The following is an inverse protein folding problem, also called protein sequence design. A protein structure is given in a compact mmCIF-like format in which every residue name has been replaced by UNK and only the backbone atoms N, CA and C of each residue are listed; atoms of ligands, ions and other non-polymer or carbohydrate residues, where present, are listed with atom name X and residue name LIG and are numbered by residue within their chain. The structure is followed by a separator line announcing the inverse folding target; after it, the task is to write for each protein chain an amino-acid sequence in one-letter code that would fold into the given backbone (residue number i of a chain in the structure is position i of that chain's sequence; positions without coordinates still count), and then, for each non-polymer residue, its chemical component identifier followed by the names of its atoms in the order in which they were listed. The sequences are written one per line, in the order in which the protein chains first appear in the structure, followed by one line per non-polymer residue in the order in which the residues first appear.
data_IF_947296534752
#
_entry.id   IF_947296534752
#
_cell.length_a   1.000
_cell.length_b   1.000
_cell.length_c   1.000
_cell.angle_alpha   90.00
_cell.angle_beta   90.00
_cell.angle_gamma   90.00
#
_symmetry.space_group_name_H-M   'P 1'
#
loop_
_entity.id
_entity.type
_entity.pdbx_description
1 polymer ?
#
# COMPACT_ATOMS: atom_id res chain seq x y z
N UNK A 1 25.50 -16.72 3.11
CA UNK A 1 25.09 -17.77 3.23
C UNK A 1 25.92 -19.03 2.38
N UNK A 2 26.12 -20.14 2.78
CA UNK A 2 26.90 -20.92 1.66
C UNK A 2 26.31 -22.15 1.08
N UNK A 3 26.92 -22.25 0.04
CA UNK A 3 26.03 -23.23 -1.43
C UNK A 3 25.44 -24.06 -0.60
N UNK A 4 26.95 -25.32 0.30
CA UNK A 4 26.40 -26.58 0.94
C UNK A 4 25.41 -26.48 1.55
N UNK A 5 24.81 -25.45 2.52
CA UNK A 5 23.93 -25.36 3.49
C UNK A 5 22.71 -24.93 2.73
N UNK A 6 22.74 -23.87 1.43
CA UNK A 6 21.34 -23.87 0.95
C UNK A 6 21.39 -25.01 -0.01
N UNK A 7 21.74 -26.38 -0.34
CA UNK A 7 21.94 -27.51 -0.94
C UNK A 7 21.35 -28.31 -0.31
N UNK A 8 21.91 -28.70 0.74
CA UNK A 8 21.56 -29.25 2.24
C UNK A 8 19.64 -29.13 2.58
N UNK A 9 19.68 -28.16 2.88
CA UNK A 9 18.14 -27.48 2.78
C UNK A 9 17.36 -27.74 2.04
N UNK A 10 17.60 -27.10 0.40
CA UNK A 10 16.66 -27.67 -0.66
C UNK A 10 16.19 -29.25 -0.72
N UNK A 11 17.26 -30.14 0.02
CA UNK A 11 16.73 -31.24 -0.25
C UNK A 11 17.09 -32.50 0.63
N UNK A 12 16.29 -31.16 1.77
CA UNK A 12 16.02 -31.95 2.97
C UNK A 12 14.85 -32.63 2.62
N UNK A 13 14.70 -33.59 2.98
CA UNK A 13 12.89 -34.41 3.09
C UNK A 13 11.84 -33.54 3.63
N UNK A 14 11.96 -32.62 4.57
CA UNK A 14 11.30 -32.13 5.31
C UNK A 14 10.94 -30.65 5.20
N UNK A 15 11.21 -30.09 3.90
CA UNK A 15 11.30 -29.20 3.04
C UNK A 15 10.82 -29.63 1.68
N UNK A 16 9.71 -28.29 2.02
CA UNK A 16 8.95 -28.64 0.63
C UNK A 16 9.93 -26.95 -0.67
N UNK A 17 9.85 -27.11 -1.92
CA UNK A 17 10.23 -26.00 -2.45
C UNK A 17 8.99 -25.78 -3.92
N UNK A 18 9.31 -24.40 -4.03
CA UNK A 18 8.34 -24.55 -5.36
C UNK A 18 9.15 -23.50 -6.08
N UNK A 19 8.95 -23.49 -7.80
CA UNK A 19 9.78 -22.18 -8.17
C UNK A 19 8.75 -22.17 -9.53
N UNK A 20 8.61 -20.54 -9.87
CA UNK A 20 8.22 -20.16 -11.29
C UNK A 20 9.32 -20.14 -12.52
N UNK A 21 8.61 -21.24 -13.31
CA UNK A 21 9.21 -21.37 -14.63
C UNK A 21 8.58 -20.57 -15.45
N UNK A 22 9.29 -20.09 -16.35
CA UNK A 22 8.76 -18.78 -17.40
C UNK A 22 9.85 -19.80 -18.76
N UNK A 23 8.45 -20.25 -20.10
CA UNK A 23 8.92 -20.69 -21.04
C UNK A 23 9.00 -19.79 -21.97
N UNK A 24 10.60 -19.34 -22.83
CA UNK A 24 10.68 -18.82 -23.57
C UNK A 24 11.37 -19.01 -24.63
N UNK A 25 11.02 -19.27 -26.18
CA UNK A 25 11.45 -19.91 -27.49
C UNK A 25 11.92 -21.58 -27.32
N UNK A 26 10.80 -22.51 -26.31
CA UNK A 26 10.53 -23.47 -25.92
C UNK A 26 11.41 -23.63 -24.58
N UNK A 27 12.32 -23.46 -24.53
CA UNK A 27 13.17 -23.44 -22.81
C UNK A 27 12.45 -23.08 -21.76
N UNK A 28 12.64 -23.86 -20.61
CA UNK A 28 12.33 -23.35 -19.33
C UNK A 28 13.32 -23.06 -18.64
N UNK A 29 12.86 -21.89 -18.60
CA UNK A 29 13.67 -21.00 -17.37
C UNK A 29 13.12 -20.99 -16.00
N UNK A 30 13.85 -20.96 -14.84
CA UNK A 30 13.53 -20.45 -13.33
C UNK A 30 13.80 -19.06 -13.47
N UNK A 31 12.57 -18.45 -13.04
CA UNK A 31 12.39 -17.23 -12.50
C UNK A 31 12.64 -16.84 -10.74
N UNK A 32 11.91 -17.62 -10.16
CA UNK A 32 11.51 -17.75 -8.73
C UNK A 32 12.05 -18.71 -7.91
N UNK A 33 11.61 -19.08 -6.62
CA UNK A 33 11.54 -20.17 -5.84
C UNK A 33 11.41 -19.76 -4.53
N UNK A 34 10.90 -20.48 -3.86
CA UNK A 34 10.57 -20.47 -1.95
C UNK A 34 10.60 -22.01 -1.68
N UNK A 35 11.27 -22.30 -0.65
CA UNK A 35 11.15 -23.03 0.14
C UNK A 35 11.28 -22.86 1.56
N UNK A 36 10.79 -24.01 2.08
CA UNK A 36 9.69 -23.87 3.23
C UNK A 36 9.65 -25.16 4.06
N UNK A 37 9.23 -25.09 5.22
CA UNK A 37 9.20 -26.09 6.42
C UNK A 37 7.94 -25.95 7.22
N UNK A 38 7.29 -26.64 7.02
CA UNK A 38 6.45 -26.84 7.92
C UNK A 38 5.90 -27.83 8.79
N UNK A 39 5.60 -26.75 10.12
CA UNK A 39 5.41 -27.27 11.52
C UNK A 39 3.89 -27.95 11.76
N UNK A 40 3.22 -28.54 11.37
CA UNK A 40 1.76 -28.78 11.37
C UNK A 40 1.06 -28.88 13.11
N UNK A 41 1.94 -29.85 13.83
CA UNK A 41 1.76 -29.73 15.65
C UNK A 41 2.15 -28.17 16.10
N UNK A 42 2.92 -27.69 15.30
CA UNK A 42 2.80 -26.23 16.03
C UNK A 42 2.05 -25.11 15.37
N UNK A 43 1.87 -25.50 14.26
CA UNK A 43 1.00 -24.61 13.53
C UNK A 43 1.51 -23.28 13.02
N UNK A 44 2.32 -23.21 12.74
CA UNK A 44 3.27 -22.75 11.75
C UNK A 44 4.30 -23.17 10.59
N UNK A 45 4.57 -22.39 9.70
CA UNK A 45 5.49 -22.38 8.45
C UNK A 45 6.60 -21.79 8.72
N UNK A 46 7.99 -22.42 8.60
CA UNK A 46 9.37 -21.14 8.22
C UNK A 46 9.56 -21.45 6.91
N UNK A 47 10.01 -20.28 6.26
CA UNK A 47 10.06 -19.68 4.83
C UNK A 47 11.96 -19.91 5.52
N UNK A 48 12.57 -20.97 4.87
CA UNK A 48 13.75 -21.09 4.43
C UNK A 48 14.64 -19.68 3.26
N UNK A 49 14.00 -20.17 2.19
CA UNK A 49 14.68 -19.28 0.90
C UNK A 49 13.59 -18.70 0.70
N UNK A 50 13.35 -17.75 0.10
CA UNK A 50 12.76 -16.76 -1.45
C UNK A 50 13.68 -16.30 -1.94
N UNK A 51 14.23 -16.63 -2.87
CA UNK A 51 14.45 -15.34 -3.90
C UNK A 51 13.89 -15.33 -5.37
N UNK A 52 13.96 -14.82 -6.08
CA UNK A 52 13.81 -14.08 -7.20
C UNK A 52 14.85 -13.51 -8.43
N UNK A 53 15.20 -14.10 -9.49
CA UNK A 53 16.63 -14.12 -10.13
C UNK A 53 16.34 -12.75 -10.57
N UNK A 54 17.66 -12.09 -10.59
CA UNK A 54 18.01 -10.72 -10.49
C UNK A 54 17.27 -10.08 -11.89
N UNK A 55 17.35 -10.36 -13.41
CA UNK A 55 16.79 -9.55 -14.23
C UNK A 55 15.54 -9.59 -14.06
N UNK A 56 14.93 -10.52 -13.61
CA UNK A 56 13.34 -10.44 -12.64
C UNK A 56 12.55 -9.67 -12.11
N UNK A 57 13.72 -9.00 -11.51
CA UNK A 57 13.47 -8.24 -10.25
C UNK A 57 12.38 -7.17 -10.52
N UNK A 58 11.35 -6.44 -9.55
CA UNK A 58 10.92 -5.34 -10.05
C UNK A 58 9.25 -5.45 -10.80
N UNK A 59 9.68 -6.59 -11.18
CA UNK A 59 7.89 -7.32 -12.25
C UNK A 59 6.67 -7.90 -11.33
N UNK A 60 6.99 -7.61 -10.06
CA UNK A 60 5.81 -8.69 -9.24
C UNK A 60 6.04 -9.85 -9.31
N UNK A 61 6.58 -10.63 -9.42
CA UNK A 61 7.28 -12.20 -9.58
C UNK A 61 7.33 -12.26 -7.72
N UNK A 62 8.22 -11.46 -7.10
CA UNK A 62 8.47 -11.93 -5.61
C UNK A 62 7.04 -11.07 -4.77
N UNK A 63 6.26 -10.61 -5.62
CA UNK A 63 4.65 -10.66 -4.25
C UNK A 63 3.73 -12.12 -5.34
N UNK A 64 3.76 -12.00 -6.10
CA UNK A 64 3.32 -13.28 -6.90
C UNK A 64 3.71 -14.82 -6.07
N UNK A 65 4.94 -14.59 -6.03
CA UNK A 65 5.71 -15.90 -5.13
C UNK A 65 5.12 -16.20 -3.94
N UNK A 66 4.87 -14.87 -3.07
CA UNK A 66 4.55 -15.10 -1.55
C UNK A 66 3.11 -15.22 -1.84
N UNK A 67 2.20 -14.71 -2.87
CA UNK A 67 0.82 -15.00 -2.37
C UNK A 67 0.58 -16.67 -2.62
N UNK A 68 1.46 -17.27 -3.59
CA UNK A 68 1.13 -18.65 -3.94
C UNK A 68 2.18 -19.38 -2.62
N UNK A 69 2.89 -18.72 -2.17
CA UNK A 69 3.78 -19.45 -0.35
C UNK A 69 2.00 -19.56 0.28
N UNK A 70 1.59 -18.22 0.55
CA UNK A 70 0.71 -18.15 1.47
C UNK A 70 -0.61 -19.13 1.25
N UNK A 71 -1.17 -19.22 0.31
CA UNK A 71 -2.47 -20.11 -0.71
C UNK A 71 -1.39 -21.59 -0.12
N UNK A 72 -0.68 -21.74 -0.28
CA UNK A 72 0.00 -23.34 -0.13
C UNK A 72 0.06 -23.58 1.01
N UNK A 73 0.57 -23.14 2.21
CA UNK A 73 0.33 -23.06 3.60
C UNK A 73 -0.72 -22.70 4.43
N UNK A 74 -1.46 -21.99 3.43
CA UNK A 74 -2.72 -21.32 4.62
C UNK A 74 -3.62 -22.84 4.57
N UNK A 75 -3.34 -23.54 5.06
CA UNK A 75 -4.19 -25.32 5.48
C UNK A 75 -4.75 -24.84 6.98
N UNK A 76 -5.91 -25.43 7.43
CA UNK A 76 -6.36 -25.17 8.44
C UNK A 76 -5.66 -25.97 9.51
N UNK A 77 -4.50 -26.19 9.59
CA UNK A 77 -3.49 -26.48 10.72
C UNK A 77 -2.72 -25.53 10.94
N UNK A 78 -2.41 -24.69 10.21
CA UNK A 78 -1.36 -23.60 9.85
C UNK A 78 -1.98 -22.43 9.79
N UNK A 79 -1.00 -21.61 10.87
CA UNK A 79 -1.97 -20.08 10.82
C UNK A 79 -0.55 -19.03 10.98
N UNK A 80 1.00 -19.17 11.03
CA UNK A 80 1.66 -18.43 10.74
C UNK A 80 2.59 -18.93 9.98
N UNK A 81 3.34 -17.66 9.43
CA UNK A 81 4.29 -17.96 8.51
C UNK A 81 5.63 -17.15 9.18
N UNK A 82 6.58 -18.21 9.96
CA UNK A 82 7.59 -17.07 10.11
C UNK A 82 9.11 -17.28 8.82
N UNK A 83 9.90 -16.52 8.99
CA UNK A 83 11.35 -16.19 8.19
C UNK A 83 12.24 -15.54 9.01
N UNK A 84 13.61 -15.98 9.19
CA UNK A 84 14.83 -15.15 9.08
C UNK A 84 14.94 -14.73 7.99
N UNK A 85 15.09 -13.23 7.71
CA UNK A 85 15.47 -12.56 7.42
C UNK A 85 16.73 -11.44 6.89
N UNK A 86 17.46 -11.14 5.82
CA UNK A 86 18.22 -10.33 5.96
C UNK A 86 17.46 -8.58 6.24
N UNK A 87 18.47 -7.98 7.31
CA UNK A 87 17.85 -6.38 7.09
C UNK A 87 17.40 -5.66 5.75
N UNK A 88 18.28 -5.90 4.87
CA UNK A 88 17.97 -5.59 3.62
C UNK A 88 16.44 -6.19 3.17
N UNK A 89 15.91 -7.38 3.46
CA UNK A 89 14.28 -7.78 2.98
C UNK A 89 13.71 -7.56 3.64
N UNK A 90 14.24 -6.60 4.79
CA UNK A 90 12.44 -6.35 5.88
C UNK A 90 11.41 -5.96 5.03
N UNK A 91 11.86 -4.52 4.19
CA UNK A 91 11.11 -3.70 3.46
C UNK A 91 10.26 -4.91 2.98
N UNK A 92 10.87 -5.17 2.38
CA UNK A 92 9.75 -6.80 1.05
C UNK A 92 8.66 -7.41 2.17
N UNK A 93 9.10 -8.14 3.19
CA UNK A 93 8.52 -8.81 3.94
C UNK A 93 7.25 -7.98 4.40
N UNK A 94 7.33 -6.50 5.33
CA UNK A 94 6.75 -5.59 5.51
C UNK A 94 5.40 -5.70 4.71
N UNK A 95 5.86 -5.27 3.44
CA UNK A 95 5.06 -5.42 2.52
C UNK A 95 4.25 -6.34 1.90
N UNK A 96 4.62 -7.84 2.41
CA UNK A 96 3.90 -8.88 2.23
C UNK A 96 3.14 -9.56 3.53
N UNK A 97 2.90 -8.16 4.28
CA UNK A 97 2.22 -8.04 5.74
C UNK A 97 3.30 -9.01 6.99
N UNK A 98 4.15 -9.01 6.67
CA UNK A 98 4.91 -9.90 7.77
C UNK A 98 5.29 -8.55 8.57
N UNK A 99 5.38 -9.18 10.15
CA UNK A 99 5.94 -8.08 11.14
C UNK A 99 6.95 -8.43 12.38
N UNK A 100 7.81 -7.26 12.93
CA UNK A 100 9.18 -8.11 13.61
C UNK A 100 8.13 -8.10 15.13
N UNK A 101 7.05 -7.89 15.94
CA UNK A 101 6.77 -8.32 16.36
C UNK A 101 5.93 -9.93 16.43
N UNK A 102 6.30 -10.75 17.27
CA UNK A 102 6.20 -12.26 17.20
C UNK A 102 4.78 -12.41 18.12
N UNK A 103 3.67 -12.75 17.60
CA UNK A 103 2.57 -12.95 18.23
C UNK A 103 2.18 -14.86 18.76
N UNK A 104 3.19 -15.30 17.52
CA UNK A 104 3.00 -16.71 18.23
C UNK A 104 3.99 -17.13 19.51
N UNK A 105 3.63 -18.04 20.20
CA UNK A 105 4.14 -18.12 21.92
C UNK A 105 5.28 -18.86 21.52
N UNK A 106 6.30 -18.34 22.19
CA UNK A 106 7.74 -18.52 21.97
C UNK A 106 8.07 -20.74 22.27
N UNK A 107 7.22 -20.97 23.05
CA UNK A 107 7.90 -22.51 23.35
C UNK A 107 6.88 -22.73 21.74
N UNK A 108 6.37 -22.40 20.96
CA UNK A 108 6.23 -22.88 19.45
C UNK A 108 7.25 -22.97 18.75
N UNK A 109 8.06 -22.46 18.37
CA UNK A 109 8.85 -21.62 17.21
C UNK A 109 10.38 -21.43 17.68
N UNK A 110 10.82 -21.32 19.22
CA UNK A 110 12.02 -20.77 18.91
C UNK A 110 13.29 -21.95 19.69
N UNK A 111 13.39 -23.65 19.01
CA UNK A 111 13.42 -24.48 19.33
C UNK A 111 13.56 -24.67 17.59
N UNK A 112 12.72 -24.30 16.76
CA UNK A 112 12.88 -25.03 15.42
C UNK A 112 13.21 -24.05 14.37
N UNK A 113 12.88 -22.44 14.57
CA UNK A 113 13.81 -21.66 13.73
C UNK A 113 14.91 -21.60 14.49
N UNK A 114 16.09 -21.43 13.21
CA UNK A 114 17.35 -20.80 13.61
C UNK A 114 17.56 -18.92 13.41
N UNK A 115 17.71 -18.43 14.54
CA UNK A 115 18.28 -17.04 14.54
C UNK A 115 19.60 -16.98 13.96
N UNK A 116 20.29 -16.19 13.28
CA UNK A 116 21.81 -15.82 13.24
C UNK A 116 21.84 -14.40 13.45
N UNK A 117 22.96 -13.94 14.09
CA UNK A 117 23.49 -12.54 14.16
C UNK A 117 22.86 -12.09 12.31
N UNK A 118 22.69 -10.87 12.71
CA UNK A 118 22.70 -9.92 11.02
C UNK A 118 20.98 -9.91 10.80
N UNK A 119 20.45 -11.22 11.06
CA UNK A 119 18.92 -11.17 10.65
C UNK A 119 17.73 -10.92 11.54
N UNK A 120 16.81 -10.26 10.99
CA UNK A 120 15.40 -10.09 11.59
C UNK A 120 14.57 -11.29 11.65
N UNK A 121 14.20 -11.79 12.19
CA UNK A 121 12.91 -12.47 12.70
C UNK A 121 11.93 -11.64 12.07
N UNK A 122 10.72 -12.44 11.39
CA UNK A 122 9.53 -11.79 11.25
C UNK A 122 8.16 -12.86 11.08
N UNK A 123 7.23 -12.33 11.56
CA UNK A 123 5.98 -13.08 11.24
C UNK A 123 4.49 -12.47 10.63
N UNK A 124 4.07 -13.78 9.48
CA UNK A 124 2.91 -13.16 8.97
C UNK A 124 1.65 -14.43 9.72
N UNK A 125 0.29 -13.48 10.17
CA UNK A 125 -0.65 -14.43 10.20
C UNK A 125 -1.01 -14.62 9.49
N UNK A 126 -1.67 -16.19 9.34
CA UNK A 126 -2.69 -16.00 7.90
C UNK A 126 -4.02 -16.10 8.32
N UNK A 127 -4.68 -15.70 7.12
CA UNK A 127 -6.16 -15.28 7.00
C UNK A 127 -6.94 -16.70 5.97
N UNK A 128 -7.34 -17.65 6.91
CA UNK A 128 -7.97 -18.65 6.31
C UNK A 128 -9.33 -18.82 5.56
N UNK A 129 -9.81 -17.65 5.69
CA UNK A 129 -10.79 -17.77 4.90
C UNK A 129 -10.71 -16.55 3.75
N UNK A 130 -9.11 -16.14 3.10
CA UNK A 130 -8.65 -15.81 2.19
C UNK A 130 -8.15 -16.27 1.13
N UNK A 131 -8.36 -15.84 -0.07
CA UNK A 131 -7.51 -16.64 -1.22
C UNK A 131 -6.73 -15.31 -1.40
N UNK A 132 -5.14 -15.92 -1.18
CA UNK A 132 -3.86 -15.05 -1.74
C UNK A 132 -3.77 -15.03 -2.83
N UNK A 133 -4.34 -16.03 -3.88
CA UNK A 133 -4.20 -15.61 -5.66
C UNK A 133 -5.35 -14.58 -6.34
N UNK A 134 -5.77 -13.98 -5.23
CA UNK A 134 -7.01 -13.74 -5.85
C UNK A 134 -7.29 -12.10 -5.31
N UNK A 135 -6.29 -11.31 -4.27
CA UNK A 135 -5.76 -10.10 -3.94
C UNK A 135 -6.26 -9.09 -4.19
N UNK A 136 -6.06 -8.41 -5.93
CA UNK A 136 -6.37 -7.75 -6.34
C UNK A 136 -8.01 -7.48 -6.81
N UNK A 137 -8.58 -8.60 -7.05
CA UNK A 137 -10.01 -9.00 -7.25
C UNK A 137 -11.27 -8.60 -6.25
N UNK A 138 -10.44 -8.97 -4.82
CA UNK A 138 -11.44 -8.68 -3.74
C UNK A 138 -11.14 -7.45 -3.13
N UNK A 139 -10.18 -6.86 -3.18
CA UNK A 139 -9.93 -5.53 -3.06
C UNK A 139 -10.50 -4.57 -4.05
N UNK A 140 -10.62 -5.04 -5.30
CA UNK A 140 -11.55 -3.99 -6.46
C UNK A 140 -12.98 -4.40 -5.28
N UNK A 141 -13.99 -5.38 -5.40
CA UNK A 141 -15.06 -5.48 -4.82
C UNK A 141 -15.01 -4.98 -3.18
N UNK A 142 -14.35 -4.97 -2.07
CA UNK A 142 -14.57 -4.31 -1.50
C UNK A 142 -14.61 -2.70 -1.65
N UNK A 143 -13.59 -2.30 -2.30
CA UNK A 143 -13.76 -0.76 -2.57
C UNK A 143 -14.72 -0.44 -3.41
N UNK A 144 -15.25 -1.04 -4.01
CA UNK A 144 -16.82 -0.97 -5.41
C UNK A 144 -17.58 -0.80 -3.72
N UNK A 145 -17.93 -1.71 -2.98
CA UNK A 145 -18.58 -1.68 -1.73
C UNK A 145 -18.60 -0.76 -1.12
N UNK A 146 -17.57 -0.47 -0.57
CA UNK A 146 -17.27 0.99 0.13
C UNK A 146 -17.60 2.20 -0.93
N UNK A 147 -17.41 2.30 -2.07
CA UNK A 147 -17.75 3.37 -2.77
C UNK A 147 -19.28 3.74 -2.86
N UNK A 148 -19.57 2.36 -2.68
CA UNK A 148 -21.43 2.17 -3.18
C UNK A 148 -22.40 2.76 -1.97
N UNK A 149 -21.80 2.22 -0.94
CA UNK A 149 -22.25 2.92 0.43
C UNK A 149 -21.98 4.27 0.61
N UNK A 150 -21.05 5.05 -0.14
CA UNK A 150 -20.86 6.19 0.29
C UNK A 150 -21.83 6.90 -0.82
N UNK A 151 -22.16 6.24 -1.94
CA UNK A 151 -23.07 7.20 -2.79
C UNK A 151 -24.77 7.18 -1.83
N UNK A 152 -24.68 6.79 -0.95
CA UNK A 152 -26.20 6.44 -0.37
C UNK A 152 -26.21 7.52 0.68
N UNK A 153 -25.14 8.03 1.34
CA UNK A 153 -24.92 8.74 2.14
C UNK A 153 -24.29 10.42 1.89
N UNK A 154 -23.66 10.61 0.68
CA UNK A 154 -22.93 11.35 0.26
C UNK A 154 -23.29 11.38 -1.32
N UNK A 155 -22.87 13.01 -1.74
CA UNK A 155 -23.53 13.50 -3.43
C UNK A 155 -22.62 13.89 -3.46
N UNK A 156 -21.18 13.29 -3.27
CA UNK A 156 -20.03 13.56 -3.78
C UNK A 156 -19.96 13.05 -5.15
N UNK A 157 -20.27 12.10 -6.22
CA UNK A 157 -20.74 11.61 -6.99
C UNK A 157 -21.37 12.38 -8.39
N UNK A 158 -22.36 13.60 -7.50
CA UNK A 158 -23.10 14.32 -7.95
C UNK A 158 -22.32 15.03 -9.20
N UNK A 159 -22.20 14.76 -10.57
CA UNK A 159 -21.77 16.09 -11.31
C UNK A 159 -22.90 17.29 -11.28
N UNK A 160 -22.24 18.90 -11.10
CA UNK A 160 -23.66 19.69 -11.17
C UNK A 160 -22.55 20.69 -12.51
N UNK A 161 -23.57 21.47 -13.30
CA UNK A 161 -23.44 21.84 -14.17
C UNK A 161 -22.21 22.50 -13.68
N UNK A 162 -20.92 23.43 -14.29
CA UNK A 162 -19.83 24.10 -14.51
C UNK A 162 -20.09 25.60 -14.42
N UNK A 163 -19.64 26.38 -13.33
CA UNK A 163 -19.87 27.74 -13.18
C UNK A 163 -19.49 28.69 -14.70
N UNK A 164 -20.60 29.32 -14.85
CA UNK A 164 -20.42 30.19 -16.34
C UNK A 164 -19.53 31.46 -15.63
N UNK A 165 -18.03 31.34 -16.32
CA UNK A 165 -17.28 32.66 -15.68
C UNK A 165 -17.22 33.99 -17.06
N UNK A 166 -18.51 33.80 -17.28
CA UNK A 166 -18.36 34.86 -18.79
C UNK A 166 -19.46 36.02 -17.98
N UNK A 167 -19.66 36.04 -17.05
CA UNK A 167 -20.63 36.83 -16.00
C UNK A 167 -19.63 37.93 -15.58
N UNK A 168 -19.48 38.87 -15.62
CA UNK A 168 -18.99 40.19 -14.74
C UNK A 168 -19.56 40.02 -13.41
N UNK A 169 -21.02 39.48 -13.65
CA UNK A 169 -22.04 39.91 -12.32
C UNK A 169 -21.48 38.34 -11.60
N UNK A 170 -20.28 38.72 -10.65
CA UNK A 170 -19.93 37.18 -9.46
C UNK A 170 -21.17 36.43 -8.92
N UNK A 171 -21.00 35.74 -8.96
CA UNK A 171 -21.89 34.06 -8.49
C UNK A 171 -22.11 34.63 -6.87
N UNK A 172 -23.42 34.68 -6.11
CA UNK A 172 -23.44 33.91 -5.19
C UNK A 172 -23.12 32.91 -4.79
N UNK A 173 -22.20 32.33 -3.56
CA UNK A 173 -21.80 31.05 -3.55
C UNK A 173 -22.83 30.59 -2.93
N UNK A 174 -24.25 30.65 -1.98
CA UNK A 174 -25.31 29.88 -2.18
C UNK A 174 -25.73 29.39 -2.88
N UNK A 175 -26.16 29.75 -4.61
CA UNK A 175 -26.61 29.44 -5.41
C UNK A 175 -25.80 28.39 -6.45
N UNK A 176 -24.45 28.13 -5.94
CA UNK A 176 -23.38 27.12 -6.37
C UNK A 176 -24.51 26.18 -6.12
N UNK A 177 -24.95 25.27 -6.82
CA UNK A 177 -25.61 23.75 -6.83
C UNK A 177 -24.20 22.71 -6.08
N UNK A 178 -24.91 22.23 -5.21
CA UNK A 178 -24.66 21.13 -4.20
C UNK A 178 -23.85 22.03 -2.83
N UNK A 179 -23.85 23.06 -2.51
CA UNK A 179 -23.76 23.53 -1.86
C UNK A 179 -24.94 23.89 -0.84
N UNK A 180 -25.86 24.39 -1.08
CA UNK A 180 -26.85 24.57 0.04
C UNK A 180 -27.69 23.78 0.45
N UNK A 181 -28.17 22.15 -0.54
CA UNK A 181 -28.74 21.35 0.64
C UNK A 181 -27.63 20.36 0.63
N UNK A 182 -26.35 20.49 0.26
CA UNK A 182 -26.24 19.00 0.07
C UNK A 182 -25.17 18.95 1.24
N UNK A 183 -23.94 20.30 0.96
CA UNK A 183 -23.04 20.41 1.99
C UNK A 183 -22.91 21.16 3.00
N UNK A 184 -24.80 21.34 3.86
CA UNK A 184 -24.86 21.59 5.04
C UNK A 184 -23.97 23.30 4.82
N UNK A 185 -24.68 24.30 3.78
CA UNK A 185 -23.93 25.37 3.61
C UNK A 185 -25.31 26.31 4.41
N UNK A 186 -26.17 26.17 5.30
CA UNK A 186 -27.49 26.85 5.78
C UNK A 186 -26.62 26.68 6.68
N UNK A 187 -26.31 28.35 6.89
CA UNK A 187 -26.11 29.31 8.17
C UNK A 187 -24.62 29.05 9.06
N UNK A 188 -23.48 29.60 8.56
CA UNK A 188 -22.87 30.77 9.69
C UNK A 188 -23.40 31.74 8.83
N UNK A 189 -24.46 32.44 9.64
CA UNK A 189 -24.55 33.46 9.63
C UNK A 189 -23.67 34.84 9.65
N UNK A 190 -23.28 35.28 8.56
CA UNK A 190 -21.87 36.78 8.80
C UNK A 190 -22.35 37.23 10.06
N UNK A 191 -21.96 37.07 11.05
CA UNK A 191 -22.23 37.83 12.20
C UNK A 191 -20.85 38.59 12.28
N UNK A 192 -21.02 40.06 11.65
CA UNK A 192 -20.21 40.91 11.58
C UNK A 192 -19.62 41.50 13.16
N UNK A 193 -19.51 40.75 13.85
CA UNK A 193 -18.65 41.09 15.01
C UNK A 193 -17.49 41.48 14.84
N UNK A 194 -17.05 42.01 15.52
CA UNK A 194 -15.36 42.53 15.58
C UNK A 194 -14.22 41.63 15.92
N UNK A 195 -15.06 40.42 16.69
CA UNK A 195 -14.14 39.40 17.03
C UNK A 195 -13.65 38.67 15.82
N UNK A 196 -15.04 38.02 14.89
CA UNK A 196 -14.75 37.64 13.20
C UNK A 196 -13.87 38.18 12.29
N UNK A 197 -13.80 39.56 12.61
CA UNK A 197 -13.01 40.92 12.14
C UNK A 197 -11.09 40.64 12.53
N UNK A 198 -11.16 40.13 13.83
CA UNK A 198 -10.09 39.62 14.29
C UNK A 198 -9.70 38.34 13.95
N UNK A 199 -10.45 37.67 13.96
CA UNK A 199 -9.90 36.26 13.74
C UNK A 199 -9.24 36.22 11.77
N UNK A 200 -10.18 36.65 11.54
CA UNK A 200 -10.52 36.87 9.74
C UNK A 200 -8.62 37.41 9.89
N UNK A 201 -8.42 38.20 10.60
CA UNK A 201 -6.75 38.96 10.27
C UNK A 201 -5.30 38.22 10.70
N UNK A 202 -6.04 37.72 11.83
CA UNK A 202 -4.91 36.15 12.61
C UNK A 202 -5.09 35.37 11.51
N UNK A 203 -6.08 34.75 10.93
CA UNK A 203 -6.27 33.51 9.75
C UNK A 203 -5.27 34.11 8.57
N UNK A 204 -5.69 35.49 8.09
CA UNK A 204 -4.70 35.96 7.15
C UNK A 204 -3.53 36.17 7.12
N UNK A 205 -3.11 36.68 8.41
CA UNK A 205 -1.88 36.92 8.73
C UNK A 205 -0.91 35.28 8.80
N UNK A 206 -1.62 34.45 9.27
CA UNK A 206 -1.32 32.51 9.18
C UNK A 206 -0.78 32.07 7.65
N UNK A 207 -2.37 32.32 7.24
CA UNK A 207 -2.03 32.18 5.51
C UNK A 207 -1.29 32.73 4.72
N UNK A 208 -0.67 33.77 4.93
CA UNK A 208 0.54 34.52 4.24
C UNK A 208 1.69 33.81 4.59
N UNK A 209 1.76 33.66 6.04
CA UNK A 209 3.23 33.15 6.35
C UNK A 209 3.33 31.72 5.80
N UNK A 210 2.38 30.53 5.87
CA UNK A 210 2.34 29.32 5.11
C UNK A 210 2.46 29.75 3.60
N UNK A 211 2.01 30.60 2.90
CA UNK A 211 2.22 30.50 1.19
C UNK A 211 3.75 31.25 1.20
N UNK A 212 4.17 32.00 2.19
CA UNK A 212 5.40 32.79 2.03
C UNK A 212 6.69 31.11 2.51
N UNK A 213 6.04 30.17 3.20
CA UNK A 213 7.06 29.11 3.15
C UNK A 213 6.48 28.26 2.13
N UNK A 214 5.56 27.98 1.70
CA UNK A 214 5.26 27.14 0.61
C UNK A 214 6.11 27.98 -0.71
N UNK A 215 6.06 29.11 -0.57
CA UNK A 215 7.13 29.87 -2.19
C UNK A 215 8.39 29.73 -1.88
N UNK A 216 9.25 29.19 -0.12
CA UNK A 216 10.60 29.02 -0.41
C UNK A 216 10.93 27.58 -0.18
N UNK A 217 9.69 26.97 -0.47
CA UNK A 217 10.33 25.39 -0.70
C UNK A 217 10.81 25.01 -2.00
N UNK A 218 11.70 24.21 -2.26
CA UNK A 218 12.55 24.30 -3.35
C UNK A 218 11.86 23.51 -4.74
N UNK A 219 10.70 22.46 -4.17
CA UNK A 219 10.02 22.15 -5.85
C UNK A 219 8.91 23.42 -6.07
N UNK A 220 8.48 24.54 -5.39
CA UNK A 220 7.56 25.17 -5.86
C UNK A 220 8.13 26.20 -7.10
N UNK A 221 8.98 26.03 -7.71
CA UNK A 221 9.52 26.94 -8.90
C UNK A 221 8.29 26.77 -10.18
N UNK A 222 7.69 25.42 -10.53
CA UNK A 222 6.55 25.43 -11.62
C UNK A 222 5.74 26.25 -11.42
N UNK A 223 5.48 26.67 -9.98
CA UNK A 223 4.07 27.26 -9.35
C UNK A 223 4.51 28.88 -8.98
N UNK A 224 5.39 29.50 -9.12
CA UNK A 224 6.18 30.41 -8.26
C UNK A 224 5.24 31.82 -9.33
N UNK A 225 5.65 31.58 -11.21
CA UNK A 225 4.94 32.09 -12.31
C UNK A 225 4.02 31.56 -13.20
N UNK A 226 3.35 32.46 -13.62
CA UNK A 226 2.56 31.81 -14.88
C UNK A 226 3.11 31.35 -15.64
N UNK A 227 2.90 30.14 -16.38
CA UNK A 227 3.08 29.46 -17.21
C UNK A 227 3.41 29.90 -18.78
N UNK A 228 4.46 30.56 -19.46
CA UNK A 228 4.95 31.26 -20.50
C UNK A 228 3.91 30.35 -21.80
N UNK A 229 3.00 31.02 -22.29
CA UNK A 229 2.36 30.87 -23.49
C UNK A 229 3.23 30.59 -24.69
N UNK A 230 4.27 31.26 -24.65
CA UNK A 230 5.51 31.10 -25.79
C UNK A 230 6.28 29.35 -25.80
N UNK A 231 6.73 29.36 -24.67
CA UNK A 231 7.55 28.40 -24.26
C UNK A 231 6.54 26.71 -24.08
N UNK A 232 5.42 26.74 -24.10
CA UNK A 232 4.19 26.09 -23.82
C UNK A 232 3.59 25.44 -25.28
N UNK A 233 4.46 26.44 -26.33
CA UNK A 233 3.87 26.22 -27.77
C UNK A 233 2.03 25.86 -27.72
N UNK A 234 1.15 26.27 -26.43
CA UNK A 234 0.03 25.93 -26.54
C UNK A 234 -0.89 27.05 -26.98
N UNK A 235 -1.05 26.96 -28.53
CA UNK A 235 -2.22 28.47 -28.62
C UNK A 235 -3.45 28.18 -28.74
N UNK A 236 -3.80 28.18 -27.42
CA UNK A 236 -5.53 28.12 -27.02
C UNK A 236 -6.09 28.66 -27.94
#
# INVERSE_FOLDING_TARGET
MSSAYVTRLLFDPNHESFIVVKKTLGEYEVVDGCCYRSFLERRFTEIAFLAVWGTQQVRGYGARLMDYNKERVNQPRLTHVLTCTDNNAVPYFAKQGFNTEISLPQHRWHSYVKAYDGVTLMECVLLSQFNYLNVPMLLKAQTMGVVENLKQVSASHIVHPGLDGRSKKGICVRDIAGLRHQAGFERHQRRNSEQERAEKHVHHAHLQRVLEELKKHECVWPFLCPVDTEDTGAND
#
